data_IF_804395053643
#
_entry.id   IF_804395053643
#
_cell.length_a   1.000
_cell.length_b   1.000
_cell.length_c   1.000
_cell.angle_alpha   90.00
_cell.angle_beta   90.00
_cell.angle_gamma   90.00
#
_symmetry.space_group_name_H-M   'P 1'
#
loop_
_entity.id
_entity.type
_entity.pdbx_description
1 polymer ?
#
# COMPACT_ATOMS: atom_id res chain seq x y z
N UNK A 1 10.35 13.57 14.34
CA UNK A 1 10.49 13.44 12.99
C UNK A 1 10.30 11.80 12.70
N UNK A 2 9.72 11.37 11.74
CA UNK A 2 9.38 10.12 11.74
C UNK A 2 10.01 9.09 10.85
N UNK A 3 10.93 8.39 11.64
CA UNK A 3 11.78 7.48 11.27
C UNK A 3 11.63 6.49 10.17
N UNK A 4 10.52 5.89 10.03
CA UNK A 4 9.61 5.37 8.73
C UNK A 4 8.27 5.85 8.33
N UNK A 5 7.44 5.71 7.25
CA UNK A 5 6.06 6.15 6.99
C UNK A 5 5.84 5.77 6.23
N UNK A 6 5.21 4.17 5.80
CA UNK A 6 4.62 3.46 5.26
C UNK A 6 3.67 4.12 4.37
N UNK A 7 2.66 4.99 4.95
CA UNK A 7 1.46 5.25 4.34
C UNK A 7 1.82 6.26 3.19
N UNK A 8 3.22 6.80 3.35
CA UNK A 8 3.48 7.68 2.75
C UNK A 8 4.74 7.10 1.52
N UNK A 9 5.35 5.96 1.46
CA UNK A 9 5.89 5.15 1.43
C UNK A 9 7.33 5.45 1.34
N UNK A 10 8.10 6.03 3.11
CA UNK A 10 9.29 6.86 3.68
C UNK A 10 10.04 6.00 4.16
N UNK A 11 11.40 5.91 3.95
CA UNK A 11 12.46 5.27 5.64
C UNK A 11 13.23 6.60 5.13
N UNK A 12 13.46 7.32 6.32
CA UNK A 12 14.76 8.20 6.03
C UNK A 12 16.46 7.40 5.93
N UNK A 13 16.31 6.17 6.43
CA UNK A 13 17.35 4.74 6.15
C UNK A 13 17.13 3.54 6.40
N UNK A 14 18.44 2.78 6.25
CA UNK A 14 17.71 1.44 5.90
C UNK A 14 17.76 0.87 7.73
N UNK A 15 16.57 0.36 7.60
CA UNK A 15 16.54 -0.16 9.28
C UNK A 15 16.52 -2.01 9.11
N UNK A 16 17.12 -1.70 10.67
CA UNK A 16 17.33 -3.78 10.69
C UNK A 16 16.12 -4.39 10.87
N UNK A 17 15.03 -3.37 10.98
CA UNK A 17 13.53 -3.97 10.88
C UNK A 17 13.20 -3.77 9.67
N UNK A 18 12.59 -4.74 9.38
CA UNK A 18 11.59 -4.57 7.75
C UNK A 18 10.54 -3.52 7.96
N UNK A 19 10.11 -2.92 6.74
CA UNK A 19 9.46 -1.87 6.51
C UNK A 19 8.36 -2.32 6.79
N UNK A 20 7.63 -3.12 6.46
CA UNK A 20 6.33 -3.59 6.59
C UNK A 20 5.82 -4.05 8.36
N UNK A 21 7.25 -4.07 9.59
CA UNK A 21 6.89 -4.14 10.81
C UNK A 21 6.64 -2.72 11.27
N UNK A 22 7.41 -1.66 10.34
CA UNK A 22 7.78 -0.66 10.91
C UNK A 22 6.39 -0.01 10.56
N UNK A 23 5.39 -0.25 9.63
CA UNK A 23 4.30 0.06 9.13
C UNK A 23 3.28 0.06 9.97
N UNK A 24 3.36 -1.33 10.58
CA UNK A 24 2.54 -1.97 11.86
C UNK A 24 2.86 -1.34 13.19
N UNK A 25 3.71 -1.21 13.20
CA UNK A 25 3.88 0.09 14.60
C UNK A 25 3.12 1.09 14.48
N UNK A 26 3.51 1.44 13.39
CA UNK A 26 3.39 3.44 12.72
C UNK A 26 1.75 3.32 13.03
N UNK A 27 1.04 2.19 12.33
CA UNK A 27 -0.69 1.89 12.30
C UNK A 27 -1.36 1.92 13.85
N UNK A 28 -0.34 1.24 14.54
CA UNK A 28 -0.73 0.87 16.16
C UNK A 28 -0.59 2.51 17.08
N UNK A 29 -0.04 3.39 16.65
CA UNK A 29 0.13 4.44 16.92
C UNK A 29 -1.09 5.48 16.56
N UNK A 30 -1.23 5.26 15.25
CA UNK A 30 -2.39 5.62 14.95
C UNK A 30 -4.09 5.27 15.80
N UNK A 31 -4.28 4.53 16.11
CA UNK A 31 -5.11 3.60 16.58
C UNK A 31 -5.46 2.54 15.67
N UNK A 32 -5.20 2.00 14.66
CA UNK A 32 -5.68 1.94 13.06
C UNK A 32 -6.15 0.24 13.68
N UNK A 33 -6.56 -0.16 12.90
CA UNK A 33 -7.41 -1.47 12.83
C UNK A 33 -6.63 -2.09 11.41
N UNK A 34 -6.12 -3.80 11.25
CA UNK A 34 -6.02 -3.87 9.83
C UNK A 34 -6.60 -3.39 8.53
N UNK A 35 -8.17 -3.55 8.42
CA UNK A 35 -8.96 -2.77 7.45
C UNK A 35 -8.40 -1.36 6.80
N UNK A 36 -8.24 -0.58 8.02
CA UNK A 36 -8.23 0.76 8.42
C UNK A 36 -7.13 1.04 7.48
N UNK A 37 -5.93 0.90 8.53
CA UNK A 37 -4.63 0.36 7.60
C UNK A 37 -4.48 0.04 6.19
N UNK A 38 -5.54 -1.24 5.73
CA UNK A 38 -5.46 -1.64 4.29
C UNK A 38 -5.67 -0.28 3.55
N UNK A 39 -6.90 -0.26 3.53
CA UNK A 39 -8.00 0.94 2.80
C UNK A 39 -6.81 2.70 2.86
N UNK A 40 -6.37 2.79 4.04
CA UNK A 40 -5.77 4.46 3.91
C UNK A 40 -4.50 3.70 2.61
N UNK A 41 -3.62 2.91 3.13
CA UNK A 41 -2.24 2.78 2.19
C UNK A 41 -2.44 2.28 0.47
N UNK A 42 -3.63 1.72 0.19
CA UNK A 42 -4.21 1.72 -1.13
C UNK A 42 -4.51 3.08 -1.46
N UNK A 43 -5.69 3.51 -0.64
CA UNK A 43 -6.04 4.82 -1.05
C UNK A 43 -5.24 6.06 -1.21
N UNK A 44 -3.87 6.14 -0.46
CA UNK A 44 -3.09 6.80 -0.42
C UNK A 44 -1.67 6.83 -1.52
N UNK A 45 -1.88 5.50 -2.12
CA UNK A 45 -1.14 5.22 -2.70
C UNK A 45 -1.54 5.47 -4.50
N UNK A 46 -2.57 5.47 -4.96
CA UNK A 46 -3.73 5.72 -5.65
C UNK A 46 -3.87 7.36 -5.88
N UNK A 47 -3.86 8.24 -5.17
CA UNK A 47 -3.74 9.32 -5.01
C UNK A 47 -2.61 10.15 -5.03
N UNK A 48 -1.33 8.66 -5.03
CA UNK A 48 0.15 9.58 -5.51
C UNK A 48 0.82 10.45 -4.42
N UNK A 49 0.07 9.92 -2.86
CA UNK A 49 0.64 10.93 -1.81
C UNK A 49 2.09 10.19 -1.03
N UNK A 50 2.89 9.67 -2.14
CA UNK A 50 4.15 9.51 -1.49
C UNK A 50 5.22 10.26 -1.74
N UNK A 51 6.06 10.30 -0.53
CA UNK A 51 7.77 11.17 -0.51
C UNK A 51 8.06 11.26 -1.46
N UNK A 52 8.56 12.26 -2.42
CA UNK A 52 9.51 12.54 -3.12
C UNK A 52 8.41 12.28 -4.83
N UNK A 53 7.41 12.39 -4.75
CA UNK A 53 6.66 12.05 -6.15
C UNK A 53 6.74 10.21 -6.15
N UNK A 54 7.42 9.68 -5.37
CA UNK A 54 8.14 8.27 -6.02
C UNK A 54 6.86 8.01 -6.56
N UNK A 55 7.06 6.69 -7.52
CA UNK A 55 5.81 5.56 -8.47
C UNK A 55 6.10 4.69 -7.53
N UNK A 56 6.41 4.11 -6.67
CA UNK A 56 6.44 2.95 -5.75
C UNK A 56 4.77 2.56 -5.33
N UNK A 57 4.15 1.50 -5.70
CA UNK A 57 2.80 1.43 -5.10
C UNK A 57 1.56 1.53 -5.80
N UNK A 58 1.99 2.40 -6.76
CA UNK A 58 1.30 3.32 -7.41
C UNK A 58 0.56 2.66 -8.13
N UNK A 59 -0.60 1.68 -8.22
CA UNK A 59 -0.46 0.66 -8.82
C UNK A 59 -1.99 1.11 -9.52
N UNK A 60 -2.03 2.22 -10.48
CA UNK A 60 -2.88 2.58 -11.31
C UNK A 60 -2.64 3.60 -12.33
N UNK A 61 -3.70 3.51 -13.44
CA UNK A 61 -3.49 4.49 -14.41
C UNK A 61 -4.16 6.07 -14.55
N UNK A 62 -4.85 5.89 -13.70
CA UNK A 62 -5.02 7.08 -13.30
C UNK A 62 -4.90 8.06 -12.07
N UNK A 63 -3.63 8.08 -11.30
CA UNK A 63 -3.11 9.28 -10.41
C UNK A 63 -3.92 10.35 -9.94
N UNK A 64 -4.40 10.18 -8.49
CA UNK A 64 -5.37 11.38 -7.87
C UNK A 64 -6.74 10.81 -7.97
N UNK A 65 -7.28 9.42 -8.51
CA UNK A 65 -8.49 9.53 -8.52
C UNK A 65 -8.40 8.20 -7.50
N UNK A 66 -9.47 8.50 -6.54
CA UNK A 66 -9.63 7.36 -5.02
C UNK A 66 -9.95 6.10 -6.00
N UNK A 67 -9.38 5.05 -5.99
CA UNK A 67 -9.83 3.82 -6.93
C UNK A 67 -9.51 2.66 -5.95
N UNK A 68 -9.92 1.53 -5.96
CA UNK A 68 -9.57 0.09 -5.41
C UNK A 68 -8.77 -0.41 -6.46
N UNK A 69 -7.93 0.55 -7.80
CA UNK A 69 -6.94 0.14 -8.51
C UNK A 69 -5.41 -1.16 -7.81
N UNK A 70 -5.28 0.01 -6.69
CA UNK A 70 -4.16 -0.75 -6.29
C UNK A 70 -4.26 -1.67 -5.68
N UNK A 71 -5.18 -2.64 -5.33
CA UNK A 71 -5.75 -4.42 -4.78
C UNK A 71 -5.85 -5.04 -5.68
N UNK A 72 -6.91 -4.47 -6.57
CA UNK A 72 -6.87 -5.01 -8.22
C UNK A 72 -5.77 -5.42 -8.94
N UNK A 73 -4.82 -4.66 -8.74
CA UNK A 73 -3.30 -4.60 -9.89
C UNK A 73 -2.30 -5.83 -8.58
N UNK A 74 -2.33 -5.33 -7.84
CA UNK A 74 -1.38 -6.01 -6.50
C UNK A 74 -1.48 -7.92 -6.40
N UNK A 75 -2.84 -7.86 -6.69
CA UNK A 75 -3.58 -9.50 -6.41
C UNK A 75 -3.38 -9.95 -8.12
N UNK A 76 -3.39 -8.98 -9.43
CA UNK A 76 -3.08 -9.77 -10.43
C UNK A 76 -2.26 -10.58 -10.58
N UNK A 77 -2.40 -12.25 -11.01
CA UNK A 77 -1.95 -12.93 -11.19
C UNK A 77 -0.99 -12.79 -12.51
N UNK A 78 -1.30 -12.29 -13.21
CA UNK A 78 -0.32 -11.68 -14.67
C UNK A 78 1.01 -11.22 -14.21
N UNK A 79 0.94 -10.15 -13.19
CA UNK A 79 1.79 -9.55 -12.51
C UNK A 79 2.98 -10.91 -12.14
N UNK A 80 4.08 -10.31 -11.99
CA UNK A 80 5.53 -10.97 -11.50
C UNK A 80 6.30 -10.29 -10.47
N UNK A 81 6.24 -10.38 -8.82
CA UNK A 81 7.38 -9.42 -8.36
C UNK A 81 8.46 -9.86 -8.56
N UNK A 82 9.80 -9.46 -8.81
CA UNK A 82 10.92 -9.38 -8.41
C UNK A 82 11.42 -8.59 -8.03
N UNK A 83 12.93 -9.12 -6.88
CA UNK A 83 13.26 -7.99 -5.80
C UNK A 83 14.64 -7.41 -6.78
N UNK A 84 14.53 -5.65 -7.18
CA UNK A 84 15.26 -5.35 -8.15
C UNK A 84 17.16 -5.23 -7.10
N UNK A 85 17.11 -5.86 -6.67
CA UNK A 85 18.70 -5.75 -5.60
C UNK A 85 18.69 -6.63 -4.28
N UNK A 86 19.73 -6.97 -4.10
CA UNK A 86 19.64 -7.85 -3.06
C UNK A 86 19.20 -7.54 -1.49
N UNK A 87 19.02 -6.39 -1.15
CA UNK A 87 18.61 -5.89 -0.19
C UNK A 87 16.99 -6.05 -0.14
N UNK A 88 16.39 -6.32 -1.20
CA UNK A 88 15.38 -6.71 -0.93
C UNK A 88 14.10 -5.78 -0.51
N UNK A 89 14.67 -4.69 -0.73
CA UNK A 89 13.74 -3.44 -0.45
C UNK A 89 12.90 -2.93 -1.86
N UNK A 90 13.08 -2.75 -2.77
CA UNK A 90 12.11 -2.37 -3.82
C UNK A 90 12.18 -3.70 -5.09
N UNK A 91 11.04 -3.68 -5.38
CA UNK A 91 10.93 -4.88 -6.19
C UNK A 91 9.95 -4.07 -7.78
N UNK A 92 10.04 -5.15 -8.83
CA UNK A 92 9.48 -4.80 -10.08
C UNK A 92 8.24 -5.70 -10.21
N UNK A 93 7.80 -5.33 -10.79
CA UNK A 93 6.40 -6.16 -11.30
C UNK A 93 6.70 -6.27 -12.77
N UNK A 94 6.97 -7.34 -13.12
CA UNK A 94 6.56 -8.08 -14.77
C UNK A 94 5.35 -8.35 -15.35
N UNK A 95 4.95 -7.91 -16.18
CA UNK A 95 3.92 -9.05 -16.60
C UNK A 95 4.62 -10.22 -17.51
N UNK A 96 3.82 -11.69 -16.42
CA UNK A 96 4.33 -13.00 -16.84
C UNK A 96 4.63 -13.15 -18.45
N UNK A 97 3.71 -12.73 -19.48
CA UNK A 97 3.71 -13.12 -21.25
C UNK A 97 4.69 -12.33 -21.50
N UNK A 98 4.85 -11.14 -21.28
CA UNK A 98 5.82 -10.28 -21.76
C UNK A 98 7.07 -10.02 -21.53
N UNK A 99 7.01 -10.07 -19.89
CA UNK A 99 7.87 -9.79 -19.47
C UNK A 99 8.68 -8.44 -19.38
N UNK A 100 7.69 -7.36 -19.88
CA UNK A 100 7.28 -6.16 -19.75
C UNK A 100 7.39 -5.58 -18.11
N UNK A 101 8.20 -4.67 -17.82
CA UNK A 101 7.92 -3.72 -16.41
C UNK A 101 6.67 -3.14 -16.39
N UNK A 102 5.29 -3.55 -15.43
CA UNK A 102 4.57 -2.49 -15.47
C UNK A 102 4.79 -1.65 -13.82
N UNK A 103 5.29 -2.24 -12.88
CA UNK A 103 4.77 -1.65 -11.54
C UNK A 103 6.49 -1.59 -10.93
N UNK A 104 6.41 -0.89 -10.11
CA UNK A 104 7.66 -0.99 -9.14
C UNK A 104 6.73 -0.60 -7.25
N UNK A 105 7.03 -1.18 -6.56
CA UNK A 105 6.65 -1.61 -5.03
C UNK A 105 7.75 -1.66 -4.19
N UNK A 106 7.71 -1.32 -3.03
CA UNK A 106 8.49 -1.57 -1.55
C UNK A 106 7.84 -2.93 -0.97
N UNK A 107 8.66 -2.96 -0.13
CA UNK A 107 8.25 -4.14 1.33
C UNK A 107 6.49 -4.00 1.95
N UNK A 108 6.75 -2.29 2.16
CA UNK A 108 5.21 -2.02 2.64
C UNK A 108 4.04 -2.30 1.47
N UNK A 109 4.42 -2.18 -0.18
CA UNK A 109 2.96 -2.39 -0.79
C UNK A 109 2.79 -3.89 -0.80
N UNK A 110 4.02 -4.89 -1.09
CA UNK A 110 3.97 -5.64 -1.33
C UNK A 110 3.37 -6.82 0.01
N UNK A 111 3.23 -6.36 1.16
CA UNK A 111 3.05 -7.41 2.77
C UNK A 111 1.19 -7.50 2.21
N UNK A 112 0.96 -6.72 1.72
CA UNK A 112 -0.83 -7.14 1.36
C UNK A 112 -1.02 -8.13 0.60
N UNK A 113 0.41 -8.42 -0.35
CA UNK A 113 -0.29 -9.68 -1.36
C UNK A 113 0.59 -11.15 -0.63
N UNK A 114 1.25 -10.64 0.67
CA UNK A 114 2.17 -11.92 1.41
C UNK A 114 1.82 -12.21 2.62
N UNK A 115 1.01 -11.55 3.63
CA UNK A 115 0.90 -11.71 4.57
C UNK A 115 -0.68 -12.04 4.29
N UNK A 116 -1.00 -13.05 5.02
CA UNK A 116 -2.13 -14.20 4.87
C UNK A 116 -3.50 -12.94 5.27
N UNK A 117 -3.02 -12.45 6.30
CA UNK A 117 -4.36 -12.10 6.94
C UNK A 117 -4.47 -10.18 6.42
N UNK A 118 -3.71 -9.94 5.80
CA UNK A 118 -3.45 -8.44 5.14
C UNK A 118 -3.98 -8.94 4.07
N UNK A 119 -3.45 -9.88 3.27
CA UNK A 119 -4.27 -10.72 2.25
C UNK A 119 -5.62 -10.88 1.79
N UNK A 120 -6.21 -11.44 3.19
CA UNK A 120 -7.35 -11.14 3.17
C UNK A 120 -8.45 -10.42 3.35
N UNK A 121 -8.18 -9.06 3.35
CA UNK A 121 -8.50 -7.52 3.49
C UNK A 121 -8.50 -7.58 2.01
N UNK A 122 -7.60 -7.48 1.45
CA UNK A 122 -6.91 -6.94 0.02
C UNK A 122 -7.94 -7.61 -1.07
N UNK A 123 -8.05 -9.10 -1.02
CA UNK A 123 -8.85 -9.40 -1.75
C UNK A 123 -10.67 -9.14 -1.72
N UNK A 124 -10.90 -9.02 -0.44
CA UNK A 124 -12.68 -8.25 -0.30
C UNK A 124 -12.15 -6.48 -0.81
N UNK A 125 -11.33 -6.08 -0.71
CA UNK A 125 -11.07 -4.63 -1.43
C UNK A 125 -10.82 -4.96 -3.01
N UNK A 126 -10.42 -5.70 -3.22
CA UNK A 126 -10.40 -6.28 -4.50
C UNK A 126 -10.99 -6.96 -5.62
N UNK A 127 -12.16 -7.36 -5.02
CA UNK A 127 -13.79 -7.68 -5.55
C UNK A 127 -14.18 -6.54 -6.45
N UNK A 128 -14.58 -6.86 -7.80
CA UNK A 128 -15.58 -6.17 -8.68
C UNK A 128 -16.42 -4.93 -8.24
N UNK A 129 -17.03 -5.71 -7.04
CA UNK A 129 -18.21 -5.20 -6.28
C UNK A 129 -17.94 -3.86 -5.12
N UNK A 130 -16.77 -4.01 -4.34
CA UNK A 130 -16.06 -3.50 -3.51
C UNK A 130 -15.24 -2.00 -3.87
N UNK A 131 -15.64 -1.07 -4.77
CA UNK A 131 -14.85 0.10 -5.09
C UNK A 131 -15.88 1.41 -4.44
N UNK A 132 -17.40 1.08 -4.15
CA UNK A 132 -18.01 1.64 -3.10
C UNK A 132 -17.76 1.39 -1.82
N UNK A 133 -17.44 0.60 -1.35
CA UNK A 133 -17.15 0.15 -0.26
C UNK A 133 -15.82 0.76 0.17
N UNK A 134 -15.23 0.68 -0.88
CA UNK A 134 -13.46 0.73 -0.14
C UNK A 134 -13.07 2.44 -0.10
N UNK A 135 -14.36 3.22 -0.94
CA UNK A 135 -14.14 4.71 -1.10
C UNK A 135 -14.54 5.29 0.53
N UNK A 136 -15.86 4.46 0.71
CA UNK A 136 -16.02 4.88 2.27
C UNK A 136 -15.57 4.75 3.14
N UNK A 137 -15.26 3.46 3.49
CA UNK A 137 -14.14 2.67 4.56
C UNK A 137 -12.67 3.71 4.40
N UNK A 138 -11.80 3.79 3.51
CA UNK A 138 -11.37 5.01 3.11
C UNK A 138 -11.08 6.08 3.74
N UNK A 139 -12.78 7.00 3.39
CA UNK A 139 -12.96 8.14 3.59
C UNK A 139 -13.11 8.21 5.96
N UNK A 140 -13.52 7.23 5.79
CA UNK A 140 -14.05 7.16 7.61
C UNK A 140 -12.49 6.60 8.05
N UNK A 141 -11.53 6.01 7.80
CA UNK A 141 -10.07 5.84 8.14
C UNK A 141 -9.74 7.08 8.11
N UNK A 142 -9.39 7.94 6.95
CA UNK A 142 -9.06 9.33 6.79
C UNK A 142 -9.70 10.14 7.94
N UNK A 143 -11.32 10.67 8.11
CA UNK A 143 -11.67 11.24 8.74
C UNK A 143 -11.32 10.90 10.62
N UNK A 144 -11.29 9.63 10.94
CA UNK A 144 -10.32 8.80 11.88
C UNK A 144 -9.35 9.69 12.68
N UNK A 145 -8.47 9.03 11.54
CA UNK A 145 -6.68 9.71 11.71
C UNK A 145 -7.12 11.83 11.78
N UNK A 146 -7.49 12.37 10.85
CA UNK A 146 -7.66 13.49 11.33
C UNK A 146 -8.08 14.06 12.62
N UNK A 147 -8.80 13.16 13.23
CA UNK A 147 -9.59 13.59 14.45
C UNK A 147 -8.64 13.47 16.05
N UNK A 148 -7.56 12.32 16.00
CA UNK A 148 -7.00 11.48 16.61
C UNK A 148 -7.13 12.64 18.20
N UNK A 149 -6.41 14.07 17.64
CA UNK A 149 -5.89 15.06 18.75
C UNK A 149 -7.20 15.77 19.20
N UNK A 150 -8.54 15.46 18.54
CA UNK A 150 -9.79 16.65 19.06
C UNK A 150 -9.92 16.15 20.40
N UNK A 151 -9.42 16.10 21.45
CA UNK A 151 -9.85 16.18 22.64
C UNK A 151 -10.42 17.02 23.41
#
# INVERSE_FOLDING_TARGET
EPVADGFRNYAKQRYAVPAEALLIDKAQLLTLTAPELTVLVGGLRVLGANVGDSSHGVFTTRPGVLSNDFFANLLDMRTEWKATSESKEVYEGRDRSTGEAKWTGTRVDLVFGSNSILRAVAEVYASADAQEKFVQDFVAAWTKVMQLDRF
#
